data_IF_677797745767
#
_entry.id   IF_677797745767
#
_cell.length_a   1.000
_cell.length_b   1.000
_cell.length_c   1.000
_cell.angle_alpha   90.00
_cell.angle_beta   90.00
_cell.angle_gamma   90.00
#
_symmetry.space_group_name_H-M   'P 1'
#
loop_
_entity.id
_entity.type
_entity.pdbx_description
1 polymer ?
#
# COMPACT_ATOMS: atom_id res chain seq x y z
N UNK A 1 0.30 -7.60 6.04
CA UNK A 1 -0.72 -7.51 6.37
C UNK A 1 -0.59 -6.38 7.31
N UNK A 2 -1.49 -5.43 7.42
CA UNK A 2 -2.19 -4.41 7.88
C UNK A 2 -3.05 -4.12 8.70
N UNK A 3 -3.75 -5.48 9.06
CA UNK A 3 -4.77 -5.56 9.89
C UNK A 3 -6.00 -5.27 9.76
N UNK A 4 -6.65 -4.35 10.43
CA UNK A 4 -7.80 -3.89 10.48
C UNK A 4 -7.99 -3.15 8.66
N UNK A 5 -9.50 -3.13 8.28
CA UNK A 5 -10.14 -2.82 7.15
C UNK A 5 -9.43 -1.14 6.91
N UNK A 6 -10.13 -0.89 8.26
CA UNK A 6 -10.34 0.63 8.52
C UNK A 6 -8.75 1.31 8.39
N UNK A 7 -7.56 0.54 9.11
CA UNK A 7 -6.27 0.98 8.54
C UNK A 7 -5.70 0.68 7.63
N UNK A 8 -6.49 0.16 6.58
CA UNK A 8 -5.58 -0.05 5.19
C UNK A 8 -5.91 0.34 4.55
N UNK A 9 -7.46 0.86 4.47
CA UNK A 9 -7.86 1.99 3.70
C UNK A 9 -7.19 3.35 3.89
N UNK A 10 -6.62 3.77 5.32
CA UNK A 10 -6.57 5.14 5.69
C UNK A 10 -4.90 5.01 4.98
N UNK A 11 -4.14 3.72 4.99
CA UNK A 11 -2.84 3.97 4.83
C UNK A 11 -2.90 3.79 3.14
N UNK A 12 -3.47 3.13 2.02
CA UNK A 12 -3.84 3.58 1.32
C UNK A 12 -3.96 4.70 0.56
N UNK A 13 -4.48 5.70 1.30
CA UNK A 13 -5.15 6.76 0.87
C UNK A 13 -3.63 8.17 0.80
N UNK A 14 -3.64 7.48 1.97
CA UNK A 14 -2.06 8.18 2.12
C UNK A 14 -1.00 7.94 1.00
N UNK A 15 -1.09 6.70 0.65
CA UNK A 15 0.46 6.39 -0.03
C UNK A 15 -0.02 6.65 -1.45
N UNK A 16 -1.41 7.22 -1.76
CA UNK A 16 -2.28 7.67 -3.16
C UNK A 16 -1.73 9.14 -3.07
N UNK A 17 -2.45 10.07 -1.54
CA UNK A 17 -1.50 11.46 -1.54
C UNK A 17 0.29 12.02 -2.10
N UNK A 18 0.85 10.21 -1.75
CA UNK A 18 2.25 10.51 -1.98
C UNK A 18 2.51 10.19 -3.20
N UNK A 19 1.84 10.31 -4.13
CA UNK A 19 2.02 9.70 -5.57
C UNK A 19 2.16 7.96 -5.72
N UNK A 20 1.73 7.46 -4.78
CA UNK A 20 2.02 6.23 -4.84
C UNK A 20 0.15 5.11 -5.12
N UNK A 21 0.26 4.30 -5.84
CA UNK A 21 -1.40 3.88 -5.58
C UNK A 21 -1.15 2.45 -5.70
N UNK A 22 -1.57 2.29 -4.21
CA UNK A 22 -1.30 1.28 -3.78
C UNK A 22 -2.60 0.71 -3.16
N UNK A 23 -3.66 -0.17 -3.67
CA UNK A 23 -4.78 -0.04 -3.42
C UNK A 23 -4.98 -1.23 -2.08
N UNK A 24 -5.78 -1.06 -1.13
CA UNK A 24 -6.42 -1.84 0.34
C UNK A 24 -7.06 -3.10 -0.05
N UNK A 25 -6.48 -3.97 0.25
CA UNK A 25 -7.68 -5.45 0.05
C UNK A 25 -7.93 -5.62 1.37
N UNK A 26 -9.15 -5.87 1.65
CA UNK A 26 -10.27 -5.58 2.91
C UNK A 26 -11.30 -7.02 2.52
N UNK A 27 -11.75 -7.39 3.43
CA UNK A 27 -12.92 -8.42 3.68
C UNK A 27 -14.69 -7.71 3.06
N UNK A 28 -15.11 -8.66 2.22
CA UNK A 28 -15.05 -10.15 2.22
C UNK A 28 -13.79 -10.18 1.39
N UNK A 29 -12.57 -10.08 0.34
CA UNK A 29 -11.89 -10.60 -0.35
C UNK A 29 -11.11 -11.60 0.73
N UNK A 30 -10.72 -10.92 1.47
CA UNK A 30 -9.73 -11.50 2.43
C UNK A 30 -10.52 -11.87 3.75
N UNK A 31 -10.16 -13.26 4.89
CA UNK A 31 -9.95 -12.81 6.36
C UNK A 31 -10.74 -11.78 7.04
N UNK A 32 -10.93 -11.79 7.85
CA UNK A 32 -11.23 -10.60 8.74
C UNK A 32 -10.00 -10.39 9.96
N UNK A 33 -9.17 -8.97 9.82
CA UNK A 33 -8.06 -8.79 10.14
C UNK A 33 -6.96 -9.14 9.68
N UNK A 34 -6.82 -9.53 8.11
CA UNK A 34 -6.05 -9.65 7.17
C UNK A 34 -6.03 -8.54 5.93
N UNK A 35 -6.66 -7.59 6.22
CA UNK A 35 -6.27 -7.02 5.18
C UNK A 35 -5.35 -6.18 4.80
N UNK A 36 -4.96 -6.04 3.92
CA UNK A 36 -3.38 -5.86 3.28
C UNK A 36 -3.34 -4.54 2.19
N UNK A 37 -1.85 -3.91 1.96
CA UNK A 37 -1.67 -3.51 0.47
C UNK A 37 -1.42 -4.35 -0.27
N UNK A 38 -1.88 -4.05 -1.90
CA UNK A 38 -1.51 -4.73 -2.59
C UNK A 38 -0.40 -3.71 -3.40
N UNK A 39 0.86 -4.21 -3.69
CA UNK A 39 1.75 -3.63 -4.51
C UNK A 39 1.88 -3.98 -6.01
N UNK A 40 1.85 -3.79 -6.50
CA UNK A 40 2.42 -4.08 -7.81
C UNK A 40 3.07 -3.73 -9.06
N UNK A 41 4.08 -4.61 -9.18
CA UNK A 41 4.77 -3.97 -9.96
C UNK A 41 5.35 -4.55 -11.17
N UNK A 42 5.52 -3.28 -12.02
CA UNK A 42 6.09 -3.94 -13.99
C UNK A 42 7.23 -3.59 -13.95
N UNK A 43 8.20 -4.34 -14.97
CA UNK A 43 9.09 -3.94 -15.89
C UNK A 43 9.36 -2.43 -16.79
N UNK A 44 7.81 -1.90 -16.33
CA UNK A 44 8.41 -0.23 -16.82
C UNK A 44 8.40 0.10 -15.77
N UNK A 45 8.11 0.05 -14.45
CA UNK A 45 8.83 0.91 -13.38
C UNK A 45 10.40 1.26 -13.27
N UNK A 46 10.41 2.94 -13.29
CA UNK A 46 11.89 2.88 -13.35
C UNK A 46 12.53 2.95 -11.58
N UNK A 47 14.30 3.20 -11.81
CA UNK A 47 14.73 2.65 -10.30
C UNK A 47 13.95 3.98 -9.31
N UNK A 48 13.83 5.11 -10.20
CA UNK A 48 13.44 6.44 -9.36
C UNK A 48 12.02 6.06 -8.75
N UNK A 49 11.11 5.70 -9.16
CA UNK A 49 9.66 4.97 -9.02
C UNK A 49 9.69 4.00 -7.18
N UNK A 50 10.74 2.80 -8.37
CA UNK A 50 11.36 2.13 -6.51
C UNK A 50 11.29 2.78 -5.31
N UNK A 51 12.42 3.75 -5.60
CA UNK A 51 13.47 4.31 -4.63
C UNK A 51 11.88 5.23 -3.88
N UNK A 52 11.30 6.18 -4.51
CA UNK A 52 10.39 7.17 -3.91
C UNK A 52 9.26 6.06 -3.37
N UNK A 53 8.87 4.80 -3.70
CA UNK A 53 8.11 3.76 -3.27
C UNK A 53 8.76 3.64 -1.91
N UNK A 54 9.93 2.79 -1.84
CA UNK A 54 10.63 2.54 -0.39
C UNK A 54 10.73 3.54 0.72
N UNK A 55 10.93 4.95 -0.01
CA UNK A 55 11.02 6.08 1.33
C UNK A 55 9.51 6.03 1.60
N UNK A 56 8.69 6.69 0.86
CA UNK A 56 6.98 6.59 1.19
C UNK A 56 7.04 5.41 1.77
N UNK A 57 7.05 4.22 2.29
CA UNK A 57 6.78 3.37 2.88
C UNK A 57 7.80 3.37 4.30
N UNK A 58 8.87 3.49 4.12
CA UNK A 58 9.63 3.36 5.58
C UNK A 58 9.03 4.92 6.43
N UNK A 59 8.67 6.01 5.48
CA UNK A 59 8.45 7.22 6.28
C UNK A 59 6.90 7.06 6.82
N UNK A 60 5.96 5.85 6.61
CA UNK A 60 4.78 5.57 6.99
C UNK A 60 4.88 4.81 7.88
N UNK A 61 5.95 3.78 7.95
CA UNK A 61 6.06 2.77 9.02
C UNK A 61 5.25 1.38 8.54
N UNK A 62 4.96 1.32 7.63
CA UNK A 62 4.12 0.03 7.26
C UNK A 62 5.38 -0.91 7.03
#
# INVERSE_FOLDING_TARGET
YVGEPARAVALAAKLREAGCLVPAIRPTSVPEGESMLRISLTSEHTRSQLDHLIETLKAMRI
#
